data_IF_307206979822
#
_entry.id   IF_307206979822
#
_cell.length_a   1.000
_cell.length_b   1.000
_cell.length_c   1.000
_cell.angle_alpha   90.00
_cell.angle_beta   90.00
_cell.angle_gamma   90.00
#
_symmetry.space_group_name_H-M   'P 1'
#
loop_
_entity.id
_entity.type
_entity.pdbx_description
1 polymer ?
#
# COMPACT_ATOMS: atom_id res chain seq x y z
N UNK A 1 61.87 20.17 23.70
CA UNK A 1 61.13 21.43 24.11
C UNK A 1 59.33 20.27 24.03
N UNK A 2 59.25 19.75 25.31
CA UNK A 2 57.84 18.79 25.12
C UNK A 2 57.13 19.72 26.39
N UNK A 3 56.09 20.51 25.85
CA UNK A 3 55.08 21.11 26.95
C UNK A 3 54.62 20.10 27.31
N UNK A 4 54.28 19.75 28.42
CA UNK A 4 53.65 18.98 29.53
C UNK A 4 52.06 19.68 29.61
N UNK A 5 50.91 18.53 28.93
CA UNK A 5 49.80 19.02 29.04
C UNK A 5 49.02 19.28 30.19
N UNK A 6 48.92 20.51 31.07
CA UNK A 6 47.94 20.37 32.13
C UNK A 6 46.86 19.08 32.48
N UNK A 7 46.85 18.64 33.61
CA UNK A 7 46.54 17.43 34.32
C UNK A 7 44.28 17.55 34.44
N UNK A 8 44.35 19.20 34.42
CA UNK A 8 43.11 19.77 34.92
C UNK A 8 42.11 20.28 33.65
N UNK A 9 43.23 20.13 32.17
CA UNK A 9 42.26 20.34 31.01
C UNK A 9 41.75 18.62 30.62
N UNK A 10 42.12 17.75 31.34
CA UNK A 10 41.46 16.48 31.02
C UNK A 10 40.58 15.62 31.75
N UNK A 11 40.15 16.41 32.54
CA UNK A 11 39.51 16.46 33.38
C UNK A 11 37.71 17.00 32.87
N UNK A 12 38.11 18.05 32.28
CA UNK A 12 37.10 18.91 31.63
C UNK A 12 36.37 18.17 30.44
N UNK A 13 37.12 17.67 29.25
CA UNK A 13 37.04 17.22 28.70
C UNK A 13 36.43 15.66 28.80
N UNK A 14 36.37 15.02 30.11
CA UNK A 14 36.12 13.53 30.50
C UNK A 14 34.23 13.93 30.70
N UNK A 15 34.05 15.30 31.63
CA UNK A 15 32.56 15.48 31.95
C UNK A 15 31.68 15.40 31.09
N UNK A 16 32.41 16.26 29.59
CA UNK A 16 31.14 16.43 28.46
C UNK A 16 31.34 15.12 27.58
N UNK A 17 31.40 14.08 28.17
CA UNK A 17 31.16 12.85 27.35
C UNK A 17 29.86 12.00 27.89
N UNK A 18 29.35 12.56 29.19
CA UNK A 18 28.31 11.90 30.05
C UNK A 18 26.75 12.25 29.52
N UNK A 19 27.03 13.34 28.61
CA UNK A 19 25.49 13.77 28.39
C UNK A 19 25.19 13.18 26.92
N UNK A 20 25.95 12.15 26.38
CA UNK A 20 25.23 11.47 25.21
C UNK A 20 24.10 10.63 25.64
N UNK A 21 22.99 11.50 25.54
CA UNK A 21 21.66 11.58 26.17
C UNK A 21 21.06 9.99 25.27
N UNK A 22 20.19 9.27 25.93
CA UNK A 22 20.23 7.96 25.40
C UNK A 22 18.86 8.35 25.25
N UNK A 23 18.26 8.68 23.91
CA UNK A 23 17.30 9.18 23.55
C UNK A 23 16.02 8.03 23.72
N UNK A 24 15.10 7.87 24.86
CA UNK A 24 14.06 6.84 24.48
C UNK A 24 13.30 6.89 23.34
N UNK A 25 13.80 5.95 22.44
CA UNK A 25 12.38 5.49 21.52
C UNK A 25 11.52 5.38 21.72
N UNK A 26 10.44 5.80 22.07
CA UNK A 26 9.25 5.65 22.28
C UNK A 26 8.38 4.77 20.78
N UNK A 27 8.58 3.39 21.80
CA UNK A 27 8.12 2.49 21.31
C UNK A 27 6.55 2.35 20.39
N UNK A 28 6.96 2.58 19.06
CA UNK A 28 6.08 2.09 18.04
C UNK A 28 4.33 1.15 18.74
N UNK A 29 3.43 2.04 18.78
CA UNK A 29 2.27 1.11 19.46
C UNK A 29 1.54 1.11 17.95
N UNK A 30 1.39 0.20 17.14
CA UNK A 30 -0.04 0.11 15.61
C UNK A 30 -1.23 0.27 16.19
N UNK A 31 -1.72 1.13 15.38
CA UNK A 31 -3.40 1.04 15.11
C UNK A 31 -3.96 0.23 13.91
N UNK A 32 -5.07 -0.34 14.26
CA UNK A 32 -5.96 -1.14 13.39
C UNK A 32 -7.19 -0.60 13.62
N UNK A 33 -7.43 0.34 12.15
CA UNK A 33 -8.79 1.20 12.32
C UNK A 33 -9.34 1.37 10.92
N UNK A 34 -9.98 0.25 10.43
CA UNK A 34 -10.48 0.54 9.25
C UNK A 34 -12.27 0.86 9.10
N UNK A 35 -12.28 1.85 7.96
CA UNK A 35 -13.74 2.03 8.04
C UNK A 35 -14.83 0.37 7.91
N UNK A 36 -15.76 0.69 8.51
CA UNK A 36 -16.37 -0.74 7.91
C UNK A 36 -16.84 -0.58 6.77
N UNK A 37 -17.06 0.08 6.37
CA UNK A 37 -17.30 0.01 4.38
C UNK A 37 -15.85 -0.76 3.58
N UNK A 38 -14.97 -0.61 4.11
CA UNK A 38 -13.71 -1.45 3.52
C UNK A 38 -13.01 -2.92 4.25
N UNK A 39 -13.74 -3.20 5.59
CA UNK A 39 -13.34 -4.19 6.36
C UNK A 39 -13.37 -5.53 5.23
N UNK A 40 -14.49 -5.60 4.24
CA UNK A 40 -15.07 -6.95 4.00
C UNK A 40 -13.84 -7.22 2.40
N UNK A 41 -12.91 -6.26 2.04
CA UNK A 41 -12.04 -6.13 0.83
C UNK A 41 -10.78 -6.35 1.71
N UNK A 42 -10.42 -5.98 2.91
CA UNK A 42 -8.94 -6.29 3.69
C UNK A 42 -9.32 -7.53 4.03
N UNK A 43 -10.32 -7.96 4.14
CA UNK A 43 -10.45 -9.43 4.92
C UNK A 43 -10.56 -10.41 3.65
N UNK A 44 -10.85 -10.01 2.01
CA UNK A 44 -10.90 -10.57 0.86
C UNK A 44 -9.30 -10.53 0.48
N UNK A 45 -8.54 -9.61 1.02
CA UNK A 45 -6.85 -9.84 0.19
C UNK A 45 -6.20 -10.53 1.76
N UNK A 46 -6.49 -10.47 2.65
CA UNK A 46 -5.81 -11.21 3.74
C UNK A 46 -5.77 -12.69 3.07
N UNK A 47 -7.56 -13.01 2.63
CA UNK A 47 -7.59 -14.61 2.68
C UNK A 47 -7.03 -14.68 1.09
N UNK A 48 -6.92 -14.23 0.14
CA UNK A 48 -6.17 -14.16 -1.44
C UNK A 48 -4.92 -13.98 -1.07
N UNK A 49 -4.23 -13.42 0.18
CA UNK A 49 -2.78 -13.90 0.61
C UNK A 49 -2.58 -14.89 0.78
N UNK A 50 -3.31 -15.45 1.63
CA UNK A 50 -3.19 -16.63 2.33
C UNK A 50 -2.97 -17.58 1.49
N UNK A 51 -4.22 -17.85 0.30
CA UNK A 51 -4.55 -18.78 -0.77
C UNK A 51 -3.18 -18.50 -1.41
N UNK A 52 -2.36 -17.82 -1.75
CA UNK A 52 -1.28 -18.22 -2.65
C UNK A 52 -0.09 -18.02 -1.40
N UNK A 53 -0.03 -18.59 -0.62
CA UNK A 53 0.72 -18.66 0.63
C UNK A 53 1.76 -17.17 1.22
N UNK A 54 1.07 -16.32 0.87
CA UNK A 54 1.38 -15.20 1.70
C UNK A 54 0.49 -14.92 3.05
N UNK A 55 0.79 -15.54 3.84
CA UNK A 55 -0.21 -15.23 5.45
C UNK A 55 -0.35 -14.03 5.88
N UNK A 56 -0.79 -12.99 5.46
CA UNK A 56 -0.54 -11.62 6.61
C UNK A 56 -1.43 -11.94 7.78
N UNK A 57 -0.63 -11.02 9.00
CA UNK A 57 -1.41 -10.45 9.69
C UNK A 57 -0.82 -8.95 9.79
N UNK A 58 -2.37 -8.24 9.71
CA UNK A 58 -2.16 -6.35 9.58
C UNK A 58 -2.64 -5.96 10.96
N UNK A 59 -2.07 -5.16 11.19
CA UNK A 59 -2.37 -4.86 12.93
C UNK A 59 -2.20 -3.02 13.02
N UNK A 60 -1.71 -2.78 11.85
CA UNK A 60 -0.78 -1.11 12.13
C UNK A 60 -1.52 -0.60 10.64
N UNK A 61 -3.06 -1.33 10.18
CA UNK A 61 -3.90 -0.47 8.80
C UNK A 61 -5.14 0.71 9.46
N UNK A 62 -4.70 2.02 9.08
CA UNK A 62 -5.78 2.79 8.87
C UNK A 62 -6.27 3.21 8.03
N UNK A 63 -7.51 2.89 7.48
CA UNK A 63 -8.29 3.17 6.33
C UNK A 63 -9.71 3.72 6.18
N UNK A 64 -9.79 4.95 5.61
CA UNK A 64 -10.64 5.41 5.53
C UNK A 64 -11.23 6.47 4.39
N UNK A 65 -12.37 7.35 4.27
CA UNK A 65 -12.52 7.63 3.03
C UNK A 65 -12.11 9.43 3.51
N UNK A 66 -11.33 9.90 2.27
CA UNK A 66 -10.60 11.84 2.21
C UNK A 66 -11.49 11.94 1.18
N UNK A 67 -12.28 13.58 1.57
CA UNK A 67 -12.78 13.79 0.55
C UNK A 67 -11.89 14.82 0.06
N UNK A 68 -10.72 15.21 0.60
CA UNK A 68 -9.95 16.63 -0.44
C UNK A 68 -8.35 15.75 -0.80
N UNK A 69 -8.51 14.52 -0.93
CA UNK A 69 -7.41 13.68 -1.91
C UNK A 69 -7.22 14.70 -3.10
N UNK A 70 -5.95 14.52 -3.81
CA UNK A 70 -5.87 15.41 -4.71
C UNK A 70 -6.76 14.89 -6.05
N UNK A 71 -7.34 15.81 -6.70
CA UNK A 71 -8.34 15.23 -7.79
C UNK A 71 -8.02 14.41 -8.38
N UNK A 72 -6.98 14.21 -9.01
CA UNK A 72 -6.21 13.33 -10.19
C UNK A 72 -6.70 11.50 -9.24
N UNK A 73 -6.26 11.23 -7.95
CA UNK A 73 -6.26 10.02 -7.16
C UNK A 73 -7.52 9.98 -6.13
N UNK A 74 -7.61 8.48 -6.40
CA UNK A 74 -8.87 7.74 -6.29
C UNK A 74 -8.49 6.57 -4.57
N UNK A 75 -6.92 6.30 -4.39
CA UNK A 75 -6.94 6.09 -3.24
C UNK A 75 -5.02 6.84 -3.47
N UNK A 76 -4.63 6.47 -1.89
CA UNK A 76 -3.50 7.13 -1.51
C UNK A 76 -2.79 6.34 -0.35
N UNK A 77 -1.60 5.23 -0.71
CA UNK A 77 -1.09 4.78 0.38
C UNK A 77 0.12 5.64 0.82
N UNK A 78 0.17 5.89 2.25
CA UNK A 78 1.05 6.87 3.10
C UNK A 78 2.68 6.05 3.15
N UNK A 79 2.90 4.89 2.48
CA UNK A 79 4.24 4.35 2.62
C UNK A 79 4.29 3.60 1.90
N UNK A 80 5.29 2.96 1.22
CA UNK A 80 5.79 1.67 0.23
C UNK A 80 6.14 0.40 0.50
N UNK A 81 6.88 0.96 2.43
CA UNK A 81 7.29 0.18 3.33
C UNK A 81 6.38 -1.06 3.50
N UNK A 82 6.58 -2.05 2.84
CA UNK A 82 5.39 -3.70 2.91
C UNK A 82 5.79 -3.89 4.84
N UNK A 83 4.85 -4.79 5.00
CA UNK A 83 5.13 -5.04 6.41
C UNK A 83 4.10 -4.53 7.31
N UNK A 84 4.89 -4.84 8.44
CA UNK A 84 4.08 -3.81 9.58
C UNK A 84 4.99 -3.24 10.04
N UNK A 85 5.94 -2.25 9.20
CA UNK A 85 6.89 -1.42 9.89
C UNK A 85 6.25 0.02 9.62
N UNK A 86 5.86 0.47 10.85
CA UNK A 86 5.27 2.00 11.11
C UNK A 86 3.38 1.99 11.10
N UNK A 87 2.84 2.78 11.21
CA UNK A 87 1.39 3.14 10.50
C UNK A 87 1.49 3.10 9.33
N UNK A 88 0.22 2.12 8.25
CA UNK A 88 0.14 2.01 7.44
C UNK A 88 -1.15 2.87 7.61
N UNK A 89 -1.38 3.76 6.24
CA UNK A 89 -2.70 4.99 6.60
C UNK A 89 -3.20 4.61 4.79
N UNK A 90 -4.21 3.98 4.38
CA UNK A 90 -5.03 4.51 3.00
C UNK A 90 -5.89 5.45 3.13
N UNK A 91 -6.02 6.42 2.35
CA UNK A 91 -7.08 7.49 2.49
C UNK A 91 -7.74 7.13 0.68
N UNK A 92 -9.03 6.81 0.73
CA UNK A 92 -9.93 6.53 -0.62
C UNK A 92 -10.72 7.50 -0.41
N UNK A 93 -10.58 8.10 -1.68
CA UNK A 93 -11.96 9.07 -2.25
C UNK A 93 -13.33 8.73 -2.01
N UNK A 94 -14.40 9.12 -1.88
CA UNK A 94 -15.17 8.48 -1.78
C UNK A 94 -15.76 9.12 -3.05
N UNK A 95 -16.05 7.76 -3.47
CA UNK A 95 -17.08 7.68 -4.84
C UNK A 95 -17.32 8.85 -6.36
N UNK A 96 -16.48 9.98 -6.19
CA UNK A 96 -16.78 10.80 -7.39
C UNK A 96 -16.38 10.39 -8.30
N UNK A 97 -16.56 9.49 -9.14
CA UNK A 97 -16.17 9.10 -10.50
C UNK A 97 -14.74 8.14 -10.97
N UNK A 98 -14.25 7.62 -9.16
CA UNK A 98 -13.44 6.84 -8.88
C UNK A 98 -13.74 5.17 -8.85
N UNK A 99 -14.99 4.74 -8.71
CA UNK A 99 -15.41 3.35 -8.84
C UNK A 99 -17.02 3.57 -9.28
N UNK A 100 -17.32 2.16 -9.70
CA UNK A 100 -19.25 2.49 -9.71
C UNK A 100 -19.32 1.17 -9.47
N UNK A 101 -18.65 0.21 -9.23
CA UNK A 101 -18.97 -0.64 -8.46
C UNK A 101 -18.01 -1.49 -7.66
N UNK A 102 -18.48 -2.46 -6.49
CA UNK A 102 -17.69 -3.10 -5.73
C UNK A 102 -16.83 -4.00 -6.41
N UNK A 103 -16.57 -4.63 -7.53
CA UNK A 103 -15.26 -5.25 -8.00
C UNK A 103 -14.02 -3.68 -8.61
N UNK A 104 -14.81 -2.83 -9.16
CA UNK A 104 -13.91 -1.48 -8.73
C UNK A 104 -12.89 -1.07 -7.79
N UNK A 105 -14.13 -0.99 -6.53
CA UNK A 105 -13.54 -0.73 -5.33
C UNK A 105 -12.89 -2.01 -5.47
N UNK A 106 -13.13 -3.21 -5.38
CA UNK A 106 -12.03 -4.21 -4.58
C UNK A 106 -10.31 -3.93 -5.52
N UNK A 107 -10.48 -3.54 -6.92
CA UNK A 107 -9.59 -3.11 -7.66
C UNK A 107 -8.75 -2.36 -6.67
N UNK A 108 -9.27 -1.24 -6.50
CA UNK A 108 -8.51 0.73 -5.61
C UNK A 108 -8.06 -0.30 -4.30
N UNK A 109 -8.62 -0.86 -3.45
CA UNK A 109 -7.93 -1.25 -2.19
C UNK A 109 -7.25 -2.40 -2.14
N UNK A 110 -7.44 -3.43 -3.27
CA UNK A 110 -5.85 -4.36 -3.93
C UNK A 110 -5.05 -3.59 -3.98
N UNK A 111 -5.22 -2.13 -5.11
CA UNK A 111 -3.91 -2.12 -5.41
C UNK A 111 -3.58 -0.83 -4.35
N UNK A 112 -4.21 -0.12 -3.52
CA UNK A 112 -3.71 0.51 -2.25
C UNK A 112 -2.83 -0.10 -1.42
N UNK A 113 -3.46 -1.48 -1.18
CA UNK A 113 -2.83 -2.73 -0.01
C UNK A 113 -1.68 -3.45 -0.89
N UNK A 114 -1.35 -3.44 -1.67
CA UNK A 114 -0.03 -3.63 -2.56
C UNK A 114 0.87 -2.71 -2.61
N UNK A 115 0.94 -1.75 -2.40
CA UNK A 115 1.42 -0.15 -1.97
C UNK A 115 2.19 -0.73 -0.64
N UNK A 116 0.35 -0.59 0.56
CA UNK A 116 1.00 -0.20 1.93
C UNK A 116 1.09 -1.46 2.74
N UNK A 117 0.91 -3.01 1.54
CA UNK A 117 1.16 -3.91 2.89
C UNK A 117 2.09 -4.60 2.11
N UNK A 118 2.37 -4.72 0.91
CA UNK A 118 3.56 -5.69 -0.44
C UNK A 118 4.58 -4.96 -0.14
N UNK A 119 4.52 -3.47 -0.40
CA UNK A 119 5.19 -2.59 -0.58
C UNK A 119 5.71 -2.81 -2.16
N UNK A 120 4.90 -3.41 -3.03
CA UNK A 120 4.81 -2.77 -4.62
C UNK A 120 4.67 -1.29 -5.50
N UNK A 121 5.40 -1.56 -6.36
CA UNK A 121 5.46 -0.01 -7.26
C UNK A 121 4.87 0.14 -7.84
N UNK A 122 4.21 0.67 -8.68
CA UNK A 122 3.58 0.73 -10.44
C UNK A 122 4.40 -0.08 -11.03
N UNK A 123 3.12 -0.77 -11.78
CA UNK A 123 4.15 -1.01 -13.18
C UNK A 123 3.32 -0.25 -14.74
N UNK A 124 3.68 -0.41 -15.38
CA UNK A 124 3.42 0.13 -16.65
C UNK A 124 3.38 -0.66 -17.82
N UNK A 125 3.72 -1.84 -17.88
CA UNK A 125 3.93 -2.37 -18.73
C UNK A 125 2.76 -3.28 -19.43
N UNK A 126 2.66 -3.67 -20.60
CA UNK A 126 1.35 -4.37 -21.17
C UNK A 126 1.86 -5.58 -21.74
N UNK A 127 0.60 -6.47 -21.71
CA UNK A 127 0.96 -8.01 -22.12
C UNK A 127 0.63 -7.84 -23.59
N UNK A 128 1.10 -9.08 -24.41
CA UNK A 128 0.93 -8.93 -26.00
C UNK A 128 -0.35 -8.61 -26.44
N UNK A 129 -1.48 -8.71 -25.46
CA UNK A 129 -2.99 -8.31 -25.96
C UNK A 129 -3.26 -7.11 -25.73
N UNK A 130 -2.22 -6.27 -24.97
CA UNK A 130 -2.99 -4.97 -24.94
C UNK A 130 -3.20 -4.26 -23.26
N UNK A 131 -3.69 -5.75 -22.32
CA UNK A 131 -3.64 -5.43 -21.31
C UNK A 131 -2.66 -5.20 -20.37
N UNK A 132 -3.05 -4.54 -18.97
CA UNK A 132 -1.72 -4.11 -18.21
C UNK A 132 -1.08 -5.49 -17.83
N UNK A 133 -0.22 -5.28 -17.80
CA UNK A 133 0.75 -6.61 -16.79
C UNK A 133 0.23 -7.48 -15.37
N UNK A 134 0.26 -5.64 -14.91
CA UNK A 134 -0.01 -6.05 -13.00
C UNK A 134 -1.24 -5.25 -12.81
N UNK A 135 -1.68 -5.56 -11.56
CA UNK A 135 -2.85 -4.41 -11.01
C UNK A 135 -2.15 -3.15 -10.33
N UNK A 136 -1.18 -2.92 -10.22
CA UNK A 136 -0.03 -1.80 -9.92
C UNK A 136 -0.56 -0.94 -10.96
N UNK A 137 -1.12 -1.26 -11.85
CA UNK A 137 -1.32 -0.17 -13.22
C UNK A 137 -1.55 0.94 -12.74
N UNK A 138 -1.43 2.83 -12.36
CA UNK A 138 -1.53 3.97 -11.67
C UNK A 138 -3.41 4.27 -12.47
N UNK A 139 -3.67 4.16 -13.20
CA UNK A 139 -5.03 4.84 -13.68
C UNK A 139 -5.74 3.57 -14.62
N UNK A 140 -5.94 1.87 -14.36
CA UNK A 140 -7.27 1.66 -14.66
C UNK A 140 -7.48 0.79 -13.35
N UNK A 141 -8.85 1.12 -13.09
CA UNK A 141 -9.35 0.11 -11.71
C UNK A 141 -10.45 -0.71 -12.33
N UNK A 142 -10.44 -1.23 -13.87
CA UNK A 142 -11.52 -1.13 -14.18
C UNK A 142 -10.63 -2.46 -14.86
N UNK A 143 -9.59 -2.96 -14.99
CA UNK A 143 -8.80 -4.71 -15.27
C UNK A 143 -9.48 -5.36 -14.97
N UNK A 144 -10.12 -5.68 -14.44
CA UNK A 144 -11.59 -6.95 -13.87
C UNK A 144 -13.37 -6.61 -13.43
N UNK A 145 -13.14 -5.40 -13.64
CA UNK A 145 -14.60 -4.76 -13.83
C UNK A 145 -15.48 -4.94 -15.14
N UNK A 146 -16.65 -5.66 -14.38
CA UNK A 146 -17.94 -5.99 -14.78
C UNK A 146 -18.63 -4.95 -15.79
N UNK A 147 -18.78 -5.46 -17.18
CA UNK A 147 -19.08 -4.85 -18.12
C UNK A 147 -20.33 -3.91 -17.32
N UNK A 148 -20.40 -2.93 -17.60
CA UNK A 148 -21.88 -1.53 -17.63
C UNK A 148 -22.96 -1.81 -18.76
N UNK A 149 -22.79 -1.63 -20.01
CA UNK A 149 -23.96 -1.29 -20.46
C UNK A 149 -23.35 -1.81 -22.31
N UNK A 150 -23.62 -2.60 -22.85
CA UNK A 150 -23.48 -3.12 -24.11
C UNK A 150 -23.90 -2.31 -25.25
N UNK A 151 -23.60 -1.66 -25.84
CA UNK A 151 -24.33 -1.28 -27.19
C UNK A 151 -24.10 -1.77 -28.21
N UNK A 152 -24.68 -1.99 -28.83
CA UNK A 152 -24.44 -2.96 -30.28
C UNK A 152 -23.53 -4.04 -30.14
N UNK A 153 -22.87 -4.53 -31.60
CA UNK A 153 -21.72 -5.24 -31.76
C UNK A 153 -21.11 -5.25 -30.72
N UNK A 154 -20.96 -4.32 -29.67
CA UNK A 154 -19.48 -4.22 -28.78
C UNK A 154 -18.84 -5.15 -28.69
N UNK A 155 -17.09 -4.89 -28.62
CA UNK A 155 -16.65 -6.30 -28.10
C UNK A 155 -16.65 -6.37 -26.74
N UNK A 156 -16.41 -7.18 -26.07
CA UNK A 156 -16.52 -8.00 -24.86
C UNK A 156 -15.73 -7.05 -23.95
N UNK A 157 -17.08 -6.04 -22.82
CA UNK A 157 -16.21 -4.92 -22.11
C UNK A 157 -16.19 -5.63 -20.71
N UNK A 158 -16.83 -7.31 -20.53
CA UNK A 158 -16.50 -7.55 -19.22
C UNK A 158 -15.15 -8.49 -18.94
N UNK A 159 -14.50 -7.43 -17.98
CA UNK A 159 -13.03 -7.84 -17.88
C UNK A 159 -12.95 -8.78 -16.97
N UNK A 160 -14.29 -9.53 -16.07
CA UNK A 160 -14.29 -10.35 -14.99
C UNK A 160 -13.94 -11.49 -14.74
N UNK A 161 -13.32 -12.01 -16.19
CA UNK A 161 -12.60 -12.86 -16.60
C UNK A 161 -10.80 -12.56 -15.93
N UNK A 162 -10.72 -11.60 -16.06
CA UNK A 162 -9.28 -11.20 -15.53
C UNK A 162 -8.50 -11.05 -14.44
N UNK A 163 -9.88 -11.07 -13.04
CA UNK A 163 -9.60 -10.95 -11.63
C UNK A 163 -8.66 -12.22 -11.02
N UNK A 164 -8.85 -13.56 -11.60
CA UNK A 164 -8.06 -14.65 -11.35
C UNK A 164 -6.44 -13.78 -11.79
N UNK A 165 -6.53 -13.36 -12.75
CA UNK A 165 -4.81 -13.51 -13.16
C UNK A 165 -4.28 -12.53 -12.50
N UNK A 166 -5.14 -11.45 -12.06
CA UNK A 166 -4.56 -9.89 -11.70
C UNK A 166 -4.09 -10.16 -9.92
N UNK A 167 -5.12 -10.79 -9.47
CA UNK A 167 -5.25 -11.73 -8.02
C UNK A 167 -3.66 -12.65 -8.10
N UNK A 168 -3.75 -12.97 -8.79
CA UNK A 168 -2.19 -14.13 -8.75
C UNK A 168 -0.70 -13.35 -8.88
N UNK A 169 -1.13 -12.19 -9.88
CA UNK A 169 -0.17 -11.46 -9.78
C UNK A 169 0.56 -10.13 -8.94
N UNK A 170 -0.78 -10.40 -8.30
CA UNK A 170 -0.42 -9.38 -7.00
C UNK A 170 0.58 -9.73 -5.62
N UNK A 171 -0.08 -10.91 -5.54
CA UNK A 171 1.03 -12.21 -4.31
C UNK A 171 2.14 -12.95 -4.80
N UNK A 172 2.26 -13.28 -6.48
CA UNK A 172 3.43 -14.12 -7.17
C UNK A 172 3.81 -13.16 -8.14
N UNK A 173 4.87 -12.33 -8.10
CA UNK A 173 5.52 -11.80 -8.97
C UNK A 173 6.38 -12.15 -10.32
N UNK A 174 6.47 -14.15 -9.96
CA UNK A 174 6.58 -14.53 -11.09
C UNK A 174 5.64 -14.68 -12.49
N UNK A 175 3.94 -14.62 -12.43
CA UNK A 175 3.00 -14.51 -12.94
C UNK A 175 2.73 -13.14 -13.83
N UNK A 176 3.96 -11.91 -13.45
CA UNK A 176 4.08 -10.66 -14.29
C UNK A 176 4.81 -11.22 -15.28
#
# INVERSE_FOLDING_TARGET
MFRSIPERFFLTFLILYLFVSCHKNDAFIPVYDVDPAFEPFVSAFIREAASHGVPLEIKNLIMHYEDDLDHTLCGKCNSLAGGNTGQKEVRVRRGNGCWENNQELETLIFHELGHCILGRLHLSDTLPNGDPKSLMIESNLSVYAPCRYVFGQAEDCNNVHKRAYYINELFDLGTA
#
